data_IF_666715611722
#
_entry.id   IF_666715611722
#
_cell.length_a   1.000
_cell.length_b   1.000
_cell.length_c   1.000
_cell.angle_alpha   90.00
_cell.angle_beta   90.00
_cell.angle_gamma   90.00
#
_symmetry.space_group_name_H-M   'P 1'
#
loop_
_entity.id
_entity.type
_entity.pdbx_description
1 polymer ?
#
# COMPACT_ATOMS: atom_id res chain seq x y z
N UNK A 1 22.03 1.37 -32.38
CA UNK A 1 21.17 1.30 -33.86
C UNK A 1 20.06 0.43 -33.90
N UNK A 2 18.97 0.77 -34.02
CA UNK A 2 17.10 -0.05 -34.16
C UNK A 2 17.86 -0.66 -35.42
N UNK A 3 17.35 -2.29 -35.72
CA UNK A 3 16.74 -2.48 -36.48
C UNK A 3 15.44 -3.13 -36.25
N UNK A 4 14.56 -2.90 -37.07
CA UNK A 4 12.94 -3.63 -37.04
C UNK A 4 13.07 -4.95 -37.92
N UNK A 5 11.93 -5.63 -37.17
CA UNK A 5 11.31 -7.01 -37.79
C UNK A 5 11.80 -8.39 -37.74
N UNK A 6 11.24 -8.85 -36.76
CA UNK A 6 10.69 -10.45 -36.33
C UNK A 6 9.75 -10.25 -35.37
N UNK A 7 8.99 -10.56 -35.58
CA UNK A 7 7.24 -10.37 -34.81
C UNK A 7 7.30 -10.97 -33.23
N UNK A 8 7.84 -10.70 -32.07
CA UNK A 8 8.17 -10.97 -30.88
C UNK A 8 7.29 -9.72 -30.37
N UNK A 9 5.94 -10.26 -29.68
CA UNK A 9 4.65 -9.90 -29.30
C UNK A 9 4.88 -10.05 -27.76
N UNK A 10 5.89 -10.04 -27.13
CA UNK A 10 5.93 -10.38 -25.79
C UNK A 10 6.92 -9.47 -24.90
N UNK A 11 7.15 -9.20 -23.63
CA UNK A 11 7.86 -8.66 -22.85
C UNK A 11 8.25 -9.10 -22.03
N UNK A 12 9.87 -8.97 -21.60
CA UNK A 12 10.25 -9.48 -19.79
C UNK A 12 10.79 -8.68 -19.40
N UNK A 13 10.80 -8.66 -18.07
CA UNK A 13 11.35 -7.96 -17.12
C UNK A 13 11.77 -8.46 -16.00
N UNK A 14 13.14 -8.55 -15.25
CA UNK A 14 13.00 -8.63 -14.63
C UNK A 14 13.55 -7.47 -13.19
N UNK A 15 13.44 -7.33 -12.06
CA UNK A 15 13.98 -6.21 -10.93
C UNK A 15 14.17 -6.69 -9.89
N UNK A 16 15.64 -6.85 -9.49
CA UNK A 16 16.09 -7.51 -8.88
C UNK A 16 15.45 -6.73 -7.04
N UNK A 17 15.40 -5.51 -6.84
CA UNK A 17 14.83 -5.10 -5.63
C UNK A 17 13.15 -6.22 -5.22
N UNK A 18 12.61 -6.10 -6.10
CA UNK A 18 11.40 -6.60 -5.89
C UNK A 18 11.39 -7.79 -6.18
N UNK A 19 12.56 -8.59 -6.41
CA UNK A 19 12.94 -10.10 -6.56
C UNK A 19 11.57 -10.86 -7.51
N UNK A 20 11.05 -9.91 -8.89
CA UNK A 20 10.12 -9.91 -9.46
C UNK A 20 10.63 -10.39 -10.86
N UNK A 21 10.08 -11.06 -11.31
CA UNK A 21 10.50 -11.33 -12.90
C UNK A 21 8.63 -10.88 -13.52
N UNK A 22 8.49 -10.39 -14.22
CA UNK A 22 7.73 -9.88 -15.10
C UNK A 22 7.57 -9.98 -16.62
N UNK A 23 6.65 -11.37 -16.92
CA UNK A 23 6.12 -11.43 -18.29
C UNK A 23 4.53 -11.08 -18.74
N UNK A 24 4.88 -9.99 -19.97
CA UNK A 24 3.46 -9.18 -20.61
C UNK A 24 3.22 -9.57 -21.93
N UNK A 25 2.07 -8.92 -22.58
CA UNK A 25 1.69 -9.22 -23.96
C UNK A 25 1.49 -10.59 -24.59
N UNK A 26 2.16 -11.28 -25.60
CA UNK A 26 1.33 -11.95 -26.64
C UNK A 26 2.43 -13.07 -26.46
N UNK A 27 2.53 -13.96 -25.74
CA UNK A 27 3.67 -14.89 -25.77
C UNK A 27 3.04 -16.28 -26.49
N UNK A 28 3.61 -16.34 -27.75
CA UNK A 28 3.06 -17.77 -28.85
C UNK A 28 4.00 -17.63 -29.88
N UNK A 29 5.47 -18.18 -29.39
CA UNK A 29 6.71 -18.76 -29.96
C UNK A 29 6.03 -19.75 -31.17
N UNK A 30 7.11 -20.02 -31.65
CA UNK A 30 6.63 -21.25 -33.19
C UNK A 30 7.17 -22.26 -32.27
N UNK A 31 8.76 -22.32 -31.60
CA UNK A 31 9.01 -23.25 -30.81
C UNK A 31 9.83 -22.81 -29.42
N UNK A 32 10.60 -23.55 -28.61
CA UNK A 32 11.22 -23.10 -27.19
C UNK A 32 12.63 -22.50 -27.51
N UNK A 33 12.93 -22.64 -28.55
CA UNK A 33 14.35 -21.30 -28.80
C UNK A 33 14.02 -20.15 -28.63
N UNK A 34 12.43 -19.43 -29.40
CA UNK A 34 12.35 -18.40 -29.44
C UNK A 34 12.08 -17.67 -27.98
N UNK A 35 12.23 -18.41 -26.82
CA UNK A 35 12.30 -17.90 -25.63
C UNK A 35 13.67 -17.86 -24.96
N UNK A 36 14.69 -18.56 -25.36
CA UNK A 36 15.82 -18.43 -24.56
C UNK A 36 16.50 -16.93 -24.46
N UNK A 37 16.41 -15.44 -24.93
CA UNK A 37 16.48 -15.13 -24.19
C UNK A 37 15.57 -14.46 -22.80
N UNK A 38 14.61 -14.83 -22.69
CA UNK A 38 13.47 -14.69 -21.32
C UNK A 38 13.98 -15.73 -20.63
N UNK A 39 14.08 -17.37 -20.81
CA UNK A 39 14.87 -18.06 -20.04
C UNK A 39 16.21 -17.70 -19.42
N UNK A 40 17.36 -17.20 -19.83
CA UNK A 40 18.37 -16.85 -19.63
C UNK A 40 18.34 -15.69 -18.03
N UNK A 41 18.04 -14.69 -18.88
CA UNK A 41 17.53 -13.95 -17.86
C UNK A 41 16.45 -14.26 -16.68
N UNK A 42 15.43 -15.62 -16.63
CA UNK A 42 14.84 -15.91 -15.76
C UNK A 42 15.81 -16.82 -14.92
N UNK A 43 16.54 -17.66 -15.27
CA UNK A 43 18.20 -18.48 -14.70
C UNK A 43 18.61 -16.58 -14.21
N UNK A 44 18.84 -15.47 -14.56
CA UNK A 44 20.04 -14.71 -14.41
C UNK A 44 18.82 -14.54 -12.68
N UNK A 45 17.47 -13.98 -12.41
CA UNK A 45 16.84 -13.76 -11.65
C UNK A 45 16.89 -15.01 -10.53
N UNK A 46 16.64 -16.06 -10.78
CA UNK A 46 16.39 -17.20 -9.75
C UNK A 46 17.66 -17.49 -9.04
N UNK A 47 18.79 -17.51 -9.84
CA UNK A 47 20.06 -17.89 -9.52
C UNK A 47 20.34 -16.35 -8.08
N UNK A 48 20.22 -15.06 -8.73
CA UNK A 48 20.14 -13.94 -7.42
C UNK A 48 19.20 -13.98 -6.59
N UNK A 49 18.42 -14.51 -6.59
CA UNK A 49 16.87 -14.38 -5.79
C UNK A 49 17.12 -15.57 -4.49
N UNK A 50 16.59 -14.64 -2.93
CA UNK A 50 16.56 -15.37 -1.61
C UNK A 50 15.60 -15.24 -1.29
N UNK A 51 14.62 -16.90 -0.26
CA UNK A 51 13.57 -17.12 -0.32
C UNK A 51 12.33 -17.25 -0.84
N UNK A 52 12.15 -16.05 -2.35
CA UNK A 52 10.64 -16.03 -3.12
C UNK A 52 10.91 -15.22 -4.00
N UNK A 53 10.71 -15.83 -5.25
CA UNK A 53 10.36 -15.09 -6.64
C UNK A 53 9.40 -14.84 -6.98
N UNK A 54 8.50 -13.88 -7.55
CA UNK A 54 7.56 -13.37 -7.83
C UNK A 54 7.20 -13.59 -9.36
N UNK A 55 7.02 -14.70 -10.09
CA UNK A 55 6.69 -14.31 -11.37
C UNK A 55 5.01 -13.89 -12.01
N UNK A 56 5.40 -12.67 -12.25
CA UNK A 56 3.90 -11.47 -12.51
C UNK A 56 3.38 -11.80 -13.84
N UNK A 57 2.52 -12.76 -14.07
CA UNK A 57 1.91 -12.99 -15.89
C UNK A 57 0.22 -12.43 -15.35
N UNK A 58 -0.13 -11.04 -14.96
CA UNK A 58 -1.11 -10.35 -15.27
C UNK A 58 -1.50 -10.07 -15.88
N UNK A 59 0.40 -9.45 -16.82
CA UNK A 59 0.10 -8.99 -18.37
C UNK A 59 -0.32 -9.42 -19.49
N UNK A 60 -0.41 -10.66 -19.12
CA UNK A 60 -0.26 -11.73 -20.59
C UNK A 60 -1.31 -11.65 -21.48
N UNK A 61 -1.47 -11.20 -22.88
CA UNK A 61 -3.13 -11.11 -23.45
C UNK A 61 -3.32 -12.66 -23.76
N UNK A 62 -1.84 -13.40 -23.82
CA UNK A 62 -2.54 -15.00 -24.50
C UNK A 62 -0.98 -15.32 -24.26
N UNK A 63 -0.93 -17.06 -24.43
CA UNK A 63 0.06 -17.74 -24.03
C UNK A 63 -0.18 -18.89 -25.10
N UNK A 64 0.80 -19.47 -25.48
CA UNK A 64 0.22 -20.98 -26.17
C UNK A 64 0.90 -21.68 -25.35
N UNK A 65 0.44 -22.98 -25.92
CA UNK A 65 1.17 -24.55 -25.08
C UNK A 65 2.85 -24.86 -25.32
N UNK A 66 3.51 -24.18 -26.17
CA UNK A 66 4.81 -24.26 -26.45
C UNK A 66 5.55 -22.85 -24.87
N UNK A 67 4.82 -22.31 -24.68
CA UNK A 67 5.33 -21.27 -23.80
C UNK A 67 5.33 -21.53 -22.77
N UNK A 68 4.05 -22.36 -22.10
CA UNK A 68 3.63 -22.74 -20.45
C UNK A 68 4.49 -24.01 -20.30
N UNK A 69 4.76 -24.49 -21.54
CA UNK A 69 5.46 -25.96 -21.09
C UNK A 69 7.09 -25.74 -20.75
N UNK A 70 7.46 -24.59 -21.56
CA UNK A 70 8.90 -24.14 -21.45
C UNK A 70 9.21 -23.29 -20.10
N UNK A 71 8.12 -22.79 -19.95
CA UNK A 71 8.17 -22.09 -18.20
C UNK A 71 8.21 -23.14 -17.14
N UNK A 72 7.04 -23.41 -17.21
CA UNK A 72 6.45 -23.98 -16.45
C UNK A 72 7.49 -24.93 -15.99
N UNK A 73 8.27 -25.94 -16.95
CA UNK A 73 9.03 -26.97 -16.69
C UNK A 73 10.33 -26.50 -15.97
N UNK A 74 10.87 -25.47 -16.44
CA UNK A 74 11.86 -24.21 -16.00
C UNK A 74 11.55 -23.85 -14.14
N UNK A 75 10.24 -23.84 -14.01
CA UNK A 75 10.16 -23.06 -12.60
C UNK A 75 10.07 -24.53 -12.11
N UNK A 76 9.72 -25.45 -12.16
CA UNK A 76 9.58 -26.97 -11.43
C UNK A 76 11.37 -27.08 -11.73
N UNK A 77 12.18 -27.56 -12.47
CA UNK A 77 13.24 -27.82 -12.44
C UNK A 77 13.73 -26.86 -11.90
N UNK A 78 13.83 -25.70 -11.46
CA UNK A 78 14.25 -24.13 -10.45
C UNK A 78 13.55 -24.53 -8.72
N UNK A 79 12.72 -25.06 -8.68
CA UNK A 79 12.51 -25.31 -7.35
C UNK A 79 12.92 -27.11 -6.90
N UNK A 80 13.67 -27.92 -7.36
CA UNK A 80 14.07 -28.95 -7.35
C UNK A 80 15.25 -28.92 -7.18
N UNK A 81 16.15 -28.44 -7.97
CA UNK A 81 17.38 -27.67 -7.96
C UNK A 81 17.79 -26.65 -6.43
N UNK A 82 16.58 -25.68 -6.40
CA UNK A 82 16.77 -25.06 -5.23
C UNK A 82 15.63 -25.39 -4.09
N UNK A 83 16.03 -26.10 -3.53
CA UNK A 83 14.54 -26.02 -2.58
C UNK A 83 14.44 -25.09 -1.80
N UNK A 84 15.41 -24.14 -1.29
CA UNK A 84 15.36 -22.86 -0.46
C UNK A 84 14.68 -21.91 -1.02
N UNK A 85 14.11 -22.01 -2.15
CA UNK A 85 13.66 -20.91 -3.15
C UNK A 85 12.08 -20.83 -3.85
N UNK A 86 11.20 -20.41 -2.65
CA UNK A 86 10.00 -20.09 -3.31
C UNK A 86 9.31 -19.73 -4.85
N UNK A 87 9.01 -20.06 -5.38
CA UNK A 87 7.99 -19.12 -6.46
C UNK A 87 7.01 -18.90 -6.71
N UNK A 88 6.14 -17.49 -6.50
CA UNK A 88 5.06 -16.73 -6.29
C UNK A 88 4.67 -16.51 -7.85
N UNK A 89 3.52 -17.64 -8.22
CA UNK A 89 3.09 -17.47 -9.64
C UNK A 89 1.62 -16.00 -9.53
N UNK A 90 2.17 -14.90 -9.76
CA UNK A 90 0.63 -14.10 -9.64
C UNK A 90 -0.22 -13.87 -10.97
N UNK A 91 -1.28 -14.46 -11.08
CA UNK A 91 -1.59 -14.35 -12.12
C UNK A 91 -3.48 -13.12 -12.13
N UNK A 92 -3.92 -12.75 -12.92
CA UNK A 92 -5.26 -11.74 -13.30
C UNK A 92 -6.54 -12.08 -13.12
N UNK A 93 -7.34 -11.78 -12.46
CA UNK A 93 -8.95 -12.58 -12.27
C UNK A 93 -9.17 -11.96 -14.12
N UNK A 94 -8.91 -10.69 -14.61
CA UNK A 94 -9.19 -10.36 -15.68
C UNK A 94 -8.57 -11.56 -16.91
N UNK A 95 -8.44 -12.37 -16.86
CA UNK A 95 -6.95 -13.24 -17.52
C UNK A 95 -7.39 -14.44 -16.63
N UNK A 96 -8.99 -14.96 -17.02
CA UNK A 96 -9.17 -16.30 -16.25
C UNK A 96 -8.52 -17.23 -16.84
N UNK A 97 -7.84 -17.76 -18.00
CA UNK A 97 -7.22 -18.76 -18.35
C UNK A 97 -5.73 -18.85 -17.74
N UNK A 98 -4.89 -17.82 -17.41
CA UNK A 98 -4.50 -17.61 -16.79
C UNK A 98 -3.95 -18.71 -15.30
N UNK A 99 -4.58 -18.25 -14.64
CA UNK A 99 -4.93 -18.94 -13.18
C UNK A 99 -5.00 -20.28 -13.35
N UNK A 100 -6.24 -20.56 -13.91
CA UNK A 100 -6.19 -22.21 -14.53
C UNK A 100 -5.23 -22.71 -14.56
N UNK A 101 -4.05 -22.41 -15.29
CA UNK A 101 -3.32 -22.70 -16.28
C UNK A 101 -2.16 -22.66 -15.54
N UNK A 102 -1.78 -22.01 -14.56
CA UNK A 102 -0.23 -21.66 -14.03
C UNK A 102 -0.78 -22.82 -12.29
N UNK A 103 -2.16 -22.97 -12.00
CA UNK A 103 -2.27 -23.32 -10.36
C UNK A 103 -2.15 -25.14 -10.46
N UNK A 104 -2.27 -25.14 -11.87
CA UNK A 104 -1.88 -27.29 -12.34
C UNK A 104 -0.32 -26.99 -11.64
N UNK A 105 0.61 -25.80 -11.15
CA UNK A 105 2.11 -25.93 -10.67
C UNK A 105 2.27 -26.48 -9.21
N UNK A 106 1.16 -25.97 -8.83
CA UNK A 106 1.39 -25.88 -7.20
C UNK A 106 0.82 -27.61 -6.68
N UNK A 107 0.41 -28.15 -7.48
CA UNK A 107 0.17 -29.88 -7.83
C UNK A 107 1.61 -30.81 -7.77
N UNK A 108 2.53 -29.38 -8.73
CA UNK A 108 3.65 -30.17 -9.69
C UNK A 108 5.23 -29.93 -8.60
N UNK A 109 4.96 -28.86 -7.85
CA UNK A 109 5.74 -28.66 -6.30
C UNK A 109 5.11 -27.64 -5.41
N UNK A 110 5.27 -27.97 -4.19
CA UNK A 110 5.24 -27.43 -2.59
C UNK A 110 5.88 -25.99 -3.06
N UNK A 111 6.56 -25.58 -3.18
CA UNK A 111 7.79 -24.93 -3.34
C UNK A 111 6.96 -23.48 -4.66
N UNK A 112 6.13 -24.02 -5.48
CA UNK A 112 5.03 -23.58 -6.27
C UNK A 112 4.19 -22.86 -5.68
N UNK A 113 3.56 -21.69 -5.39
CA UNK A 113 2.79 -20.83 -5.06
C UNK A 113 1.81 -20.06 -6.13
N UNK A 114 0.46 -20.07 -6.72
CA UNK A 114 -0.29 -19.47 -7.54
C UNK A 114 -1.48 -18.28 -7.15
N UNK A 115 -1.21 -17.10 -6.91
CA UNK A 115 -2.33 -16.36 -6.14
C UNK A 115 -3.10 -15.84 -7.27
N UNK A 116 -4.13 -15.42 -7.21
CA UNK A 116 -4.96 -15.13 -8.45
C UNK A 116 -4.86 -13.57 -7.82
N UNK A 117 -4.28 -12.60 -8.82
CA UNK A 117 -4.72 -11.05 -8.14
C UNK A 117 -5.90 -10.36 -8.72
N UNK A 118 -6.92 -10.63 -7.64
CA UNK A 118 -8.13 -10.10 -8.40
C UNK A 118 -8.47 -8.33 -7.82
N UNK A 119 -8.96 -7.72 -9.08
CA UNK A 119 -9.06 -6.04 -8.65
C UNK A 119 -10.25 -6.10 -7.63
N UNK A 120 -10.59 -7.17 -7.80
CA UNK A 120 -12.31 -7.07 -6.98
C UNK A 120 -11.55 -7.47 -5.71
N UNK A 121 -10.44 -7.69 -4.61
CA UNK A 121 -9.78 -8.24 -3.47
C UNK A 121 -9.88 -6.77 -2.74
N UNK A 122 -9.25 -5.67 -3.63
CA UNK A 122 -9.05 -4.22 -3.20
C UNK A 122 -9.68 -3.14 -3.91
N UNK A 123 -11.17 -2.94 -3.81
CA UNK A 123 -12.03 -2.67 -5.23
C UNK A 123 -11.54 -0.65 -5.22
N UNK A 124 -11.08 -0.75 -3.57
CA UNK A 124 -11.33 0.74 -3.70
C UNK A 124 -9.78 0.70 -3.49
N UNK A 125 -9.24 0.53 -3.55
CA UNK A 125 -7.20 0.97 -3.71
C UNK A 125 -6.80 1.38 -4.57
N UNK A 126 -7.87 0.78 -5.92
CA UNK A 126 -7.29 1.32 -7.13
C UNK A 126 -7.53 2.86 -7.49
N UNK A 127 -8.54 3.49 -6.62
CA UNK A 127 -8.67 4.77 -6.82
C UNK A 127 -7.51 5.34 -5.57
N UNK A 128 -6.83 5.31 -5.11
CA UNK A 128 -5.51 5.83 -4.40
C UNK A 128 -4.11 5.01 -4.83
N UNK A 129 -3.72 4.64 -5.63
CA UNK A 129 -3.03 3.92 -6.23
C UNK A 129 -2.05 4.61 -7.38
N UNK A 130 -2.99 5.39 -8.12
CA UNK A 130 -2.35 6.33 -9.03
C UNK A 130 -1.36 7.21 -9.13
N UNK A 131 -0.52 7.47 -9.66
CA UNK A 131 0.63 8.30 -9.51
C UNK A 131 -0.04 10.25 -9.50
N UNK A 132 -1.18 10.45 -9.04
CA UNK A 132 -1.40 11.87 -8.78
C UNK A 132 -1.69 11.91 -7.58
N UNK A 133 -1.45 10.93 -6.54
CA UNK A 133 -1.75 10.80 -4.84
C UNK A 133 -0.29 10.92 -4.50
N UNK A 134 0.95 10.81 -5.14
CA UNK A 134 2.28 11.28 -4.67
C UNK A 134 2.46 13.13 -3.74
N UNK A 135 1.63 13.79 -4.69
CA UNK A 135 1.46 15.51 -3.91
C UNK A 135 0.88 15.13 -3.02
N UNK A 136 -0.17 14.73 -2.49
CA UNK A 136 -1.10 14.57 -1.67
C UNK A 136 -0.53 13.87 -0.41
N UNK A 137 -0.21 12.77 -0.46
CA UNK A 137 0.47 11.79 0.68
C UNK A 137 1.57 12.81 1.18
N UNK A 138 2.50 13.66 0.47
CA UNK A 138 3.58 14.46 0.84
C UNK A 138 2.82 15.61 2.07
N UNK A 139 1.82 16.03 1.23
CA UNK A 139 1.18 17.49 2.09
C UNK A 139 0.62 17.05 3.37
N UNK A 140 0.03 15.80 3.48
CA UNK A 140 -0.26 14.51 4.16
C UNK A 140 0.53 14.39 5.10
N UNK A 141 1.81 14.15 4.87
CA UNK A 141 2.67 13.76 5.88
C UNK A 141 3.55 15.42 6.30
N UNK A 142 3.25 16.14 5.95
CA UNK A 142 3.75 17.57 6.43
C UNK A 142 3.00 17.58 7.17
N UNK A 143 1.80 17.95 7.32
CA UNK A 143 0.84 18.39 7.90
C UNK A 143 0.84 17.22 9.21
N UNK A 144 0.78 16.18 8.44
CA UNK A 144 1.02 14.99 10.19
C UNK A 144 1.92 15.25 11.32
N UNK A 145 3.10 15.53 10.84
CA UNK A 145 4.41 15.11 10.96
C UNK A 145 4.60 15.87 12.68
N UNK A 146 4.29 17.62 12.80
CA UNK A 146 4.47 18.21 13.95
C UNK A 146 3.60 17.63 14.64
N UNK A 147 2.17 16.76 14.50
CA UNK A 147 2.24 15.91 15.35
C UNK A 147 2.51 14.45 16.09
N UNK A 148 2.35 13.70 14.99
CA UNK A 148 3.03 12.26 15.45
C UNK A 148 4.44 12.34 15.71
N UNK A 149 5.33 13.55 15.72
CA UNK A 149 6.55 12.89 16.33
C UNK A 149 6.74 13.75 18.14
N UNK A 150 5.38 13.86 18.09
CA UNK A 150 5.29 14.36 20.09
C UNK A 150 4.39 13.16 20.41
N UNK A 151 4.23 12.31 19.90
CA UNK A 151 2.97 11.02 20.01
C UNK A 151 3.98 10.42 20.07
N UNK A 152 4.80 10.06 18.69
CA UNK A 152 5.12 8.21 18.55
C UNK A 152 6.34 7.85 19.80
N UNK A 153 6.65 9.11 20.33
CA UNK A 153 7.51 8.69 21.70
C UNK A 153 6.93 8.41 22.83
N UNK A 154 5.79 8.84 23.06
CA UNK A 154 4.69 8.57 24.19
C UNK A 154 4.06 7.05 23.98
N UNK A 155 4.02 6.95 23.34
CA UNK A 155 3.51 5.27 22.51
C UNK A 155 4.95 4.18 22.22
N UNK A 156 6.06 4.73 22.64
CA UNK A 156 7.09 3.82 23.07
C UNK A 156 8.05 3.71 21.66
N UNK A 157 8.10 4.46 20.52
CA UNK A 157 9.10 4.86 19.88
C UNK A 157 10.08 5.42 20.41
N UNK A 158 11.95 4.66 20.09
CA UNK A 158 12.43 5.16 21.07
C UNK A 158 13.83 5.07 20.09
N UNK A 159 15.28 5.91 20.22
CA UNK A 159 16.30 5.73 19.33
C UNK A 159 16.50 4.44 19.29
N UNK A 160 17.69 4.21 18.57
CA UNK A 160 17.69 2.66 18.07
C UNK A 160 17.39 1.73 17.64
N UNK A 161 15.77 1.65 18.11
CA UNK A 161 15.11 0.49 18.01
C UNK A 161 14.61 0.02 16.57
N UNK A 162 14.59 -1.21 16.31
CA UNK A 162 14.00 -2.10 15.20
C UNK A 162 12.40 -1.48 14.44
N UNK A 163 12.52 -1.31 13.78
CA UNK A 163 11.10 -0.59 13.11
C UNK A 163 10.96 -1.26 12.00
N UNK A 164 9.37 -1.73 11.65
CA UNK A 164 8.74 -1.41 10.30
C UNK A 164 7.66 -0.44 10.33
N UNK A 165 7.68 -0.42 9.24
CA UNK A 165 6.69 1.16 8.29
C UNK A 165 6.17 0.15 7.52
N UNK A 166 4.72 0.00 7.70
CA UNK A 166 3.83 -1.14 6.64
C UNK A 166 2.71 -0.42 6.44
N UNK A 167 1.94 -0.45 4.73
CA UNK A 167 1.78 0.43 4.02
C UNK A 167 2.59 1.93 4.23
N UNK A 168 3.51 1.98 3.85
CA UNK A 168 4.40 2.99 3.99
C UNK A 168 4.28 3.83 2.96
N UNK A 169 3.78 4.14 1.70
CA UNK A 169 3.34 5.03 0.57
C UNK A 169 4.37 5.58 -0.12
N UNK A 170 4.60 7.02 -0.29
CA UNK A 170 5.74 7.39 -0.55
C UNK A 170 6.91 7.32 0.59
N UNK A 171 6.76 6.62 1.69
CA UNK A 171 8.00 6.71 2.57
C UNK A 171 8.49 7.85 3.05
N UNK A 172 8.17 8.95 2.85
CA UNK A 172 8.29 10.29 3.90
C UNK A 172 8.30 9.97 5.49
N UNK A 173 7.28 9.54 6.33
CA UNK A 173 7.43 9.15 7.32
C UNK A 173 8.28 8.31 7.75
N UNK A 174 8.81 7.21 6.92
CA UNK A 174 9.61 6.44 7.60
C UNK A 174 10.96 7.02 7.21
N UNK A 175 11.99 8.46 6.50
CA UNK A 175 12.52 9.01 6.35
C UNK A 175 12.64 10.11 7.77
N UNK A 176 11.42 10.67 7.98
CA UNK A 176 11.33 11.19 9.26
C UNK A 176 11.63 10.95 10.24
N UNK A 177 11.36 9.62 10.61
CA UNK A 177 11.13 8.86 11.64
C UNK A 177 12.66 8.49 11.86
N UNK A 178 13.58 7.88 10.69
CA UNK A 178 15.04 7.59 10.72
C UNK A 178 15.68 8.89 10.60
N UNK A 179 15.46 10.07 10.65
CA UNK A 179 16.46 10.99 11.05
C UNK A 179 16.01 11.50 12.46
N UNK A 180 14.87 11.42 13.34
CA UNK A 180 14.65 11.74 14.49
C UNK A 180 14.88 10.73 15.14
N UNK A 181 14.77 9.65 14.81
CA UNK A 181 14.84 8.51 16.10
C UNK A 181 16.26 7.25 15.71
N UNK A 182 17.01 7.76 14.61
CA UNK A 182 18.32 7.29 14.41
C UNK A 182 18.06 5.89 14.52
N UNK A 183 16.90 5.28 13.71
CA UNK A 183 16.41 3.99 13.99
C UNK A 183 17.72 2.81 13.71
N UNK A 184 17.66 1.34 14.45
CA UNK A 184 19.17 0.45 14.01
C UNK A 184 18.52 -0.03 13.02
N UNK A 185 17.39 -0.41 12.82
CA UNK A 185 16.82 -1.19 11.30
C UNK A 185 15.81 -0.52 11.43
N UNK A 186 15.16 0.31 9.88
CA UNK A 186 14.17 0.84 9.12
C UNK A 186 13.80 -0.34 8.44
N UNK A 187 12.64 -0.94 8.30
CA UNK A 187 12.17 -1.90 6.82
C UNK A 187 10.70 -0.59 6.63
N UNK A 188 10.64 -0.32 5.65
CA UNK A 188 9.50 0.13 4.76
C UNK A 188 8.27 -0.73 3.57
N UNK A 189 7.53 -0.76 3.95
CA UNK A 189 6.93 -1.75 3.17
C UNK A 189 5.16 -1.16 2.42
N UNK A 190 5.52 -1.48 1.18
CA UNK A 190 4.33 -0.73 0.32
C UNK A 190 3.97 -1.87 -1.08
N UNK A 191 2.96 -1.62 -1.39
CA UNK A 191 2.82 -2.86 -2.89
C UNK A 191 2.48 -1.43 -3.58
N UNK A 192 2.68 -0.11 -3.35
CA UNK A 192 2.76 0.71 -4.26
C UNK A 192 4.45 0.78 -5.04
N UNK A 193 4.88 -0.22 -6.22
CA UNK A 193 6.25 0.46 -6.91
C UNK A 193 6.86 1.50 -7.67
N UNK A 194 6.00 2.50 -7.63
CA UNK A 194 6.10 4.23 -8.09
C UNK A 194 5.89 4.73 -6.76
N UNK A 195 5.27 4.24 -5.84
CA UNK A 195 5.86 5.04 -4.50
C UNK A 195 7.00 4.77 -3.31
N UNK A 196 7.32 3.56 -3.85
CA UNK A 196 8.32 3.38 -3.08
C UNK A 196 9.56 3.79 -3.97
N UNK A 197 9.94 3.95 -5.57
CA UNK A 197 10.60 4.78 -6.35
C UNK A 197 11.31 6.33 -6.17
N UNK A 198 10.16 6.35 -5.82
CA UNK A 198 10.16 7.59 -5.21
C UNK A 198 10.36 7.94 -4.12
N UNK A 199 10.18 7.22 -3.37
CA UNK A 199 10.56 7.32 -1.62
C UNK A 199 12.23 6.99 -1.92
N UNK A 200 12.68 5.87 -2.11
CA UNK A 200 14.30 6.00 -2.63
C UNK A 200 14.71 6.89 -2.89
N UNK A 201 14.07 7.76 -4.03
CA UNK A 201 14.63 8.67 -4.79
C UNK A 201 14.44 9.93 -3.73
N UNK A 202 14.05 10.55 -2.72
CA UNK A 202 13.70 11.23 -1.80
C UNK A 202 14.68 10.87 -0.68
N UNK A 203 14.85 9.65 -0.40
CA UNK A 203 15.77 9.47 0.49
C UNK A 203 16.92 9.62 0.08
N UNK A 204 17.49 9.06 -0.96
CA UNK A 204 18.94 9.65 -1.67
C UNK A 204 19.35 11.15 -1.75
N UNK A 205 17.95 11.71 -1.88
CA UNK A 205 18.21 13.43 -2.44
C UNK A 205 18.46 13.94 -0.45
N UNK A 206 17.86 13.43 0.07
CA UNK A 206 18.01 14.03 1.32
C UNK A 206 19.41 13.15 2.41
N UNK A 207 20.07 12.59 1.38
CA UNK A 207 21.02 12.12 1.98
C UNK A 207 20.54 10.68 3.45
N UNK A 208 19.10 9.86 3.46
CA UNK A 208 18.85 9.47 4.29
C UNK A 208 19.71 7.81 3.81
N UNK A 209 20.49 7.56 5.17
CA UNK A 209 20.58 5.69 5.08
C UNK A 209 19.78 5.20 6.00
N UNK A 210 19.91 3.76 6.09
CA UNK A 210 19.46 2.93 6.51
C UNK A 210 17.88 2.16 7.02
N UNK A 211 17.56 3.21 5.27
CA UNK A 211 15.72 2.79 5.32
C UNK A 211 15.76 1.48 4.38
N UNK A 212 15.30 0.10 4.56
CA UNK A 212 15.03 -0.80 3.32
C UNK A 212 13.67 -0.81 3.16
N UNK A 213 13.32 0.15 1.49
CA UNK A 213 12.54 0.19 0.79
C UNK A 213 11.88 -1.55 0.22
N UNK A 214 10.88 -2.33 0.86
CA UNK A 214 10.53 -3.25 0.47
C UNK A 214 9.21 -3.26 -0.57
N UNK A 215 9.10 -3.80 -1.15
CA UNK A 215 7.66 -3.81 -2.34
C UNK A 215 6.98 -5.33 -1.86
N UNK A 216 5.83 -5.34 -1.10
CA UNK A 216 5.04 -6.42 -0.49
C UNK A 216 3.75 -6.44 -0.32
N UNK A 217 3.19 -6.80 -0.32
CA UNK A 217 1.73 -7.23 -0.09
C UNK A 217 1.75 -7.09 1.84
N UNK A 218 1.01 -6.40 2.70
CA UNK A 218 0.67 -6.23 3.78
C UNK A 218 -0.02 -7.06 4.40
N UNK A 219 -1.00 -7.96 3.84
CA UNK A 219 -1.63 -9.04 4.66
C UNK A 219 -0.75 -10.27 4.42
N UNK A 220 0.31 -10.54 3.74
CA UNK A 220 1.50 -11.54 3.33
C UNK A 220 2.88 -11.02 3.08
N UNK A 221 2.97 -10.66 4.48
CA UNK A 221 4.62 -10.21 4.72
C UNK A 221 6.12 -10.75 4.53
N UNK A 222 6.65 -11.12 3.45
CA UNK A 222 8.29 -11.62 3.50
C UNK A 222 8.68 -11.14 4.94
N UNK A 223 8.43 -11.10 6.13
CA UNK A 223 9.24 -10.50 7.46
C UNK A 223 8.96 -11.50 8.16
N UNK A 224 10.14 -11.96 8.48
CA UNK A 224 10.08 -12.84 9.72
C UNK A 224 8.91 -12.46 11.17
N UNK A 225 8.74 -13.59 11.29
CA UNK A 225 8.15 -13.14 13.00
C UNK A 225 9.07 -12.51 13.98
N UNK A 226 8.77 -12.08 14.78
CA UNK A 226 9.03 -11.34 16.00
C UNK A 226 10.33 -10.05 15.88
N UNK A 227 10.71 -9.58 14.37
CA UNK A 227 11.78 -8.87 14.43
C UNK A 227 11.85 -7.74 14.65
N UNK A 228 10.51 -6.71 14.42
CA UNK A 228 10.68 -5.62 15.32
C UNK A 228 10.12 -5.25 16.44
N UNK A 229 11.38 -4.20 17.31
CA UNK A 229 10.48 -3.36 18.64
C UNK A 229 9.01 -2.65 18.53
N UNK A 230 9.31 -1.75 17.22
CA UNK A 230 7.93 -0.59 16.31
C UNK A 230 7.74 -1.01 15.06
N UNK A 231 6.32 -1.42 15.25
CA UNK A 231 6.11 -1.48 13.77
C UNK A 231 4.77 -0.30 13.72
N UNK A 232 4.42 0.07 12.68
CA UNK A 232 4.08 1.51 11.77
C UNK A 232 3.05 1.16 11.14
N UNK A 233 1.56 1.22 11.12
CA UNK A 233 0.84 1.06 10.11
C UNK A 233 -0.02 2.45 10.33
N UNK A 234 0.21 3.17 9.21
CA UNK A 234 -0.45 4.49 9.54
C UNK A 234 -1.57 4.97 8.29
N UNK A 235 -2.74 5.54 8.26
CA UNK A 235 -3.28 5.84 7.28
C UNK A 235 -4.18 5.14 6.12
N UNK A 236 -4.06 3.42 6.65
CA UNK A 236 -3.74 2.57 5.67
C UNK A 236 -5.13 1.39 5.91
N UNK A 237 -5.45 0.79 7.41
CA UNK A 237 -6.12 0.07 7.72
C UNK A 237 -7.50 0.63 7.20
N UNK A 238 -8.14 1.38 7.41
CA UNK A 238 -9.29 2.46 6.47
C UNK A 238 -9.84 1.78 5.38
N UNK A 239 -8.53 1.49 4.57
CA UNK A 239 -8.58 1.03 3.10
C UNK A 239 -9.31 -0.07 2.61
N UNK A 240 -8.58 -1.56 3.59
CA UNK A 240 -9.14 -2.54 3.53
C UNK A 240 -10.00 -2.91 3.65
N UNK A 241 -10.63 -3.98 3.53
CA UNK A 241 -12.17 -5.14 3.44
C UNK A 241 -11.77 -5.50 4.76
N UNK A 242 -10.87 -6.18 5.25
CA UNK A 242 -10.37 -6.79 6.04
C UNK A 242 -9.41 -6.39 7.13
N UNK A 243 -9.44 -5.40 7.59
CA UNK A 243 -7.97 -4.24 8.30
C UNK A 243 -7.54 -5.42 9.62
N UNK A 244 -8.41 -7.07 9.82
CA UNK A 244 -7.62 -7.61 10.91
C UNK A 244 -6.85 -8.54 10.48
N UNK A 245 -6.23 -8.87 8.87
CA UNK A 245 -5.69 -9.59 8.81
C UNK A 245 -4.12 -9.18 8.38
N UNK A 246 -4.47 -7.62 8.09
CA UNK A 246 -3.19 -6.62 7.80
C UNK A 246 -3.00 -6.82 9.74
N UNK A 247 -3.54 -6.92 10.39
CA UNK A 247 -3.49 -6.40 12.06
C UNK A 247 -2.77 -7.79 12.49
N UNK A 248 -3.11 -8.81 11.80
CA UNK A 248 -2.53 -10.46 12.68
C UNK A 248 -0.53 -10.70 12.34
N UNK A 249 -0.83 -9.70 10.67
CA UNK A 249 0.66 -9.89 10.07
C UNK A 249 1.31 -9.03 10.74
N UNK A 250 0.89 -7.62 11.35
CA UNK A 250 1.76 -6.24 12.40
C UNK A 250 1.86 -7.29 13.58
N UNK A 251 1.06 -7.66 14.25
CA UNK A 251 0.98 -9.07 15.22
C UNK A 251 2.43 -9.74 15.28
N UNK A 252 2.44 -10.66 14.22
CA UNK A 252 3.21 -11.25 14.15
C UNK A 252 4.54 -11.01 13.54
N UNK A 253 4.95 -10.17 13.00
CA UNK A 253 6.60 -9.24 12.46
C UNK A 253 6.99 -8.56 14.08
N UNK A 254 5.77 -8.35 15.06
CA UNK A 254 6.27 -7.63 15.95
C UNK A 254 6.89 -8.53 17.26
N UNK A 255 7.52 -7.85 17.62
CA UNK A 255 8.60 -8.85 19.19
C UNK A 255 7.50 -8.85 20.14
N UNK A 256 7.60 -9.87 21.20
CA UNK A 256 7.23 -9.88 22.60
C UNK A 256 7.44 -9.14 23.37
N UNK A 257 6.76 -7.97 23.76
CA UNK A 257 7.29 -6.91 24.68
C UNK A 257 7.20 -5.60 23.64
N UNK A 258 7.48 -5.75 22.34
CA UNK A 258 7.38 -4.57 21.39
C UNK A 258 5.62 -3.84 20.89
N UNK A 259 5.86 -3.21 20.80
CA UNK A 259 4.44 -2.26 19.96
C UNK A 259 3.68 -1.98 18.76
N UNK A 260 2.97 -1.90 18.30
CA UNK A 260 2.45 -1.70 17.25
C UNK A 260 1.69 -0.49 17.27
N UNK A 261 1.68 0.40 16.52
CA UNK A 261 1.34 1.41 16.24
C UNK A 261 0.42 1.99 14.90
N UNK A 262 -0.83 2.51 15.13
CA UNK A 262 -1.51 2.49 14.00
C UNK A 262 -2.55 4.05 13.88
N UNK A 263 -2.25 4.21 12.94
CA UNK A 263 -3.50 5.44 12.42
C UNK A 263 -4.49 5.55 11.57
N UNK A 264 -5.35 6.35 12.56
CA UNK A 264 -6.79 5.99 11.20
C UNK A 264 -7.40 7.15 10.97
N UNK A 265 -9.02 7.60 10.32
CA UNK A 265 -9.48 9.11 9.80
C UNK A 265 -10.51 8.41 11.19
N UNK A 266 -11.32 9.57 11.23
CA UNK A 266 -12.79 9.60 11.55
C UNK A 266 -13.49 10.81 10.58
N UNK A 267 -13.57 10.63 9.21
CA UNK A 267 -13.67 12.13 8.26
C UNK A 267 -15.44 12.39 8.76
N UNK A 268 -16.22 12.26 8.85
CA UNK A 268 -17.15 12.44 9.63
C UNK A 268 -17.36 13.44 10.90
N UNK A 269 -16.26 13.74 11.54
CA UNK A 269 -15.42 14.55 12.29
C UNK A 269 -15.07 15.60 12.05
N UNK A 270 -14.58 15.85 10.16
CA UNK A 270 -13.85 17.26 9.73
C UNK A 270 -14.79 17.83 10.25
N UNK A 271 -14.69 19.34 10.75
CA UNK A 271 -14.63 20.32 10.90
C UNK A 271 -14.54 21.41 10.52
N UNK A 272 -15.14 22.89 10.27
CA UNK A 272 -15.06 24.14 9.15
C UNK A 272 -16.18 24.80 10.15
N UNK A 273 -15.96 26.15 9.86
CA UNK A 273 -16.37 27.11 10.05
C UNK A 273 -15.87 28.85 9.11
N UNK A 274 -16.44 29.44 8.40
CA UNK A 274 -17.86 29.17 8.00
C UNK A 274 -18.30 27.94 7.56
N UNK A 275 -20.11 27.57 7.27
CA UNK A 275 -20.44 26.62 6.28
C UNK A 275 -20.45 25.16 7.26
N UNK A 276 -20.10 25.29 8.57
CA UNK A 276 -19.96 23.82 8.95
C UNK A 276 -21.25 23.02 8.65
N UNK A 277 -22.68 23.28 8.35
CA UNK A 277 -23.40 22.25 8.39
C UNK A 277 -23.40 21.19 6.91
N UNK A 278 -22.91 22.19 5.87
CA UNK A 278 -22.32 21.87 4.30
C UNK A 278 -21.15 21.12 4.34
N UNK A 279 -20.58 21.36 5.37
CA UNK A 279 -19.32 20.59 5.49
C UNK A 279 -19.68 19.08 6.37
N UNK A 280 -19.91 19.57 7.33
CA UNK A 280 -20.69 18.30 8.10
C UNK A 280 -21.28 17.43 7.20
N UNK A 281 -22.46 17.91 6.48
CA UNK A 281 -23.16 16.63 5.64
C UNK A 281 -22.19 15.85 4.55
N UNK A 282 -21.29 16.87 3.79
CA UNK A 282 -20.21 16.06 3.06
C UNK A 282 -20.04 15.16 3.66
N UNK A 283 -18.64 15.23 4.77
CA UNK A 283 -18.42 14.00 5.40
C UNK A 283 -19.34 13.11 5.87
N UNK A 284 -20.21 12.78 6.64
CA UNK A 284 -21.59 12.15 6.48
C UNK A 284 -21.57 11.15 5.47
N UNK A 285 -21.61 11.77 4.06
CA UNK A 285 -22.06 11.06 2.89
C UNK A 285 -20.41 10.51 2.32
N UNK A 286 -19.28 11.01 2.43
CA UNK A 286 -18.12 10.22 2.61
C UNK A 286 -17.70 8.84 3.09
N UNK A 287 -18.42 8.93 4.43
CA UNK A 287 -18.36 7.40 5.18
C UNK A 287 -19.26 6.74 4.90
N UNK A 288 -20.40 7.15 3.85
CA UNK A 288 -21.40 5.87 3.33
C UNK A 288 -20.63 5.81 1.98
N UNK A 289 -20.18 6.43 1.19
CA UNK A 289 -19.25 6.64 0.28
C UNK A 289 -18.23 5.27 0.57
N UNK A 290 -17.77 5.21 1.49
CA UNK A 290 -16.24 4.31 1.71
C UNK A 290 -16.87 3.23 2.19
N UNK A 291 -17.92 3.16 2.93
CA UNK A 291 -18.97 1.73 3.19
C UNK A 291 -19.63 1.03 2.37
N UNK A 292 -19.93 1.53 1.06
CA UNK A 292 -19.94 1.34 -0.26
C UNK A 292 -19.20 0.37 -0.87
N UNK A 293 -18.20 0.63 -0.43
CA UNK A 293 -16.63 0.38 -1.58
C UNK A 293 -16.24 -1.11 -0.56
N UNK A 294 -16.82 -1.55 1.02
CA UNK A 294 -16.21 -2.08 1.80
C UNK A 294 -14.83 -1.68 2.49
N UNK A 295 -14.91 -0.44 2.32
CA UNK A 295 -14.01 0.62 3.05
C UNK A 295 -14.48 1.36 4.90
N UNK A 296 -13.35 1.42 5.34
CA UNK A 296 -14.31 2.45 6.33
C UNK A 296 -13.05 3.39 7.01
N UNK A 297 -13.95 4.60 6.32
CA UNK A 297 -12.81 5.96 6.93
C UNK A 297 -13.26 6.58 8.31
N UNK A 298 -14.44 5.40 9.10
CA UNK A 298 -14.59 5.78 10.24
C UNK A 298 -13.84 5.25 11.20
N UNK A 299 -12.45 4.52 10.79
CA UNK A 299 -11.80 3.31 12.03
C UNK A 299 -10.98 3.73 12.86
N UNK A 300 -10.92 5.17 13.02
CA UNK A 300 -10.23 5.77 13.80
C UNK A 300 -10.66 5.45 15.16
N UNK A 301 -11.75 5.05 16.31
CA UNK A 301 -12.13 5.27 17.33
C UNK A 301 -12.56 3.64 17.32
N UNK A 302 -12.11 3.20 16.27
CA UNK A 302 -12.45 1.21 16.31
C UNK A 302 -11.06 0.66 16.68
N UNK A 303 -10.65 1.98 16.64
CA UNK A 303 -8.95 0.77 16.22
C UNK A 303 -7.97 0.27 18.16
N UNK A 304 -9.13 0.95 18.65
CA UNK A 304 -8.72 -0.03 20.40
C UNK A 304 -9.54 -0.91 20.08
N UNK A 305 -10.38 -1.03 19.45
CA UNK A 305 -10.85 -2.58 19.47
C UNK A 305 -10.74 -3.51 18.99
N UNK A 306 -10.08 -2.75 17.89
CA UNK A 306 -9.28 -3.99 16.67
C UNK A 306 -8.13 -4.68 17.26
N UNK A 307 -7.35 -3.90 18.23
CA UNK A 307 -5.88 -3.86 18.92
C UNK A 307 -6.26 -4.81 19.91
N UNK A 308 -7.45 -4.76 20.86
CA UNK A 308 -8.02 -5.60 21.94
C UNK A 308 -8.21 -7.10 21.14
N UNK A 309 -8.69 -6.85 20.14
CA UNK A 309 -9.07 -8.20 19.37
C UNK A 309 -8.38 -9.27 18.70
N UNK A 310 -7.00 -8.12 18.42
CA UNK A 310 -5.96 -8.76 17.60
C UNK A 310 -5.13 -9.00 18.85
N UNK A 311 -5.22 -9.66 19.86
CA UNK A 311 -4.59 -9.95 21.73
C UNK A 311 -3.34 -8.90 21.69
N UNK A 312 -3.58 -7.41 21.53
CA UNK A 312 -2.54 -6.54 22.03
C UNK A 312 -3.42 -6.42 23.30
N UNK A 313 -2.30 -5.86 24.51
CA UNK A 313 -2.40 -5.29 25.49
C UNK A 313 -1.30 -3.76 26.07
N UNK A 314 -1.91 -3.47 26.63
CA UNK A 314 -1.32 -1.85 27.17
C UNK A 314 -1.69 -0.62 26.23
N UNK A 315 -3.40 -1.32 25.67
CA UNK A 315 -3.58 -0.41 24.60
C UNK A 315 -3.62 1.59 24.96
N UNK A 316 -3.17 2.12 24.05
CA UNK A 316 -3.10 3.43 24.37
C UNK A 316 -3.95 4.27 23.39
N UNK A 317 -4.45 5.34 23.21
CA UNK A 317 -5.45 5.97 22.62
C UNK A 317 -5.01 7.56 22.44
N UNK A 318 -4.55 8.16 21.69
CA UNK A 318 -4.82 9.82 21.19
C UNK A 318 -5.44 10.13 20.29
N UNK A 319 -5.18 11.67 20.17
CA UNK A 319 -6.09 11.70 18.85
C UNK A 319 -5.68 13.70 18.70
N UNK A 320 -5.37 13.97 17.25
CA UNK A 320 -5.30 14.71 16.94
C UNK A 320 -6.21 15.56 15.86
N UNK A 321 -5.82 17.01 16.21
CA UNK A 321 -6.65 17.23 14.59
C UNK A 321 -5.77 18.14 13.68
N UNK A 322 -5.81 17.47 12.53
CA UNK A 322 -5.02 18.54 11.57
C UNK A 322 -5.70 20.09 11.30
N UNK A 323 -5.31 20.65 11.68
CA UNK A 323 -5.81 22.09 11.23
C UNK A 323 -5.12 23.11 10.23
N UNK A 324 -6.25 24.03 9.90
CA UNK A 324 -5.30 24.94 8.42
C UNK A 324 -4.42 25.69 9.35
N UNK A 325 -4.40 25.69 10.84
CA UNK A 325 -3.54 26.68 11.00
C UNK A 325 -1.70 25.87 11.56
N UNK A 326 -2.05 24.19 11.12
CA UNK A 326 -0.41 23.74 11.55
C UNK A 326 0.47 23.90 10.33
N UNK A 327 -0.01 25.26 9.20
CA UNK A 327 1.29 25.38 8.16
C UNK A 327 0.50 26.48 7.24
N UNK A 328 1.00 26.98 6.18
CA UNK A 328 0.36 27.48 5.49
C UNK A 328 -1.50 26.46 4.68
N UNK A 329 -2.50 27.60 5.45
CA UNK A 329 -3.55 27.19 4.65
C UNK A 329 -3.67 26.48 3.33
N UNK A 330 -3.32 27.06 2.15
CA UNK A 330 -3.63 26.33 1.27
C UNK A 330 -3.20 24.80 1.26
N UNK A 331 -1.88 24.33 1.79
CA UNK A 331 -1.84 22.97 2.23
C UNK A 331 -2.89 22.00 2.41
N UNK A 332 -3.80 22.80 3.61
CA UNK A 332 -4.82 21.91 3.92
C UNK A 332 -5.78 21.95 2.75
N UNK A 333 -6.27 23.26 2.39
CA UNK A 333 -7.24 23.61 1.11
C UNK A 333 -6.56 22.36 -0.18
N UNK A 334 -5.00 22.18 -0.48
CA UNK A 334 -4.88 21.17 -1.79
C UNK A 334 -5.61 19.60 -0.99
N UNK A 335 -5.17 19.23 0.25
CA UNK A 335 -5.93 17.83 0.46
C UNK A 335 -7.56 17.84 0.56
N UNK A 336 -8.16 18.74 0.81
CA UNK A 336 -9.54 19.12 0.81
C UNK A 336 -9.73 18.60 -0.85
N UNK A 337 -9.47 19.28 -1.85
CA UNK A 337 -9.25 19.23 -3.10
C UNK A 337 -9.07 18.07 -3.89
N UNK A 338 -8.14 17.75 -3.10
CA UNK A 338 -7.31 16.31 -3.97
C UNK A 338 -8.84 15.29 -3.00
N UNK A 339 -9.36 15.40 -2.15
CA UNK A 339 -10.28 14.61 -1.46
C UNK A 339 -11.77 14.94 -2.22
N UNK A 340 -12.00 15.74 -2.60
CA UNK A 340 -12.95 16.46 -3.50
C UNK A 340 -12.96 15.89 -5.14
N UNK A 341 -11.71 15.62 -5.40
CA UNK A 341 -11.68 14.99 -6.88
C UNK A 341 -11.40 13.33 -6.75
N UNK A 342 -10.95 12.94 -5.86
CA UNK A 342 -11.25 11.26 -5.62
C UNK A 342 -12.90 10.90 -5.29
N UNK A 343 -13.52 11.56 -4.05
CA UNK A 343 -14.88 10.99 -3.28
C UNK A 343 -16.22 11.39 -4.71
N UNK A 344 -15.99 13.10 -4.52
CA UNK A 344 -16.66 13.55 -5.77
C UNK A 344 -16.36 13.41 -7.01
N UNK A 345 -15.91 12.55 -7.65
CA UNK A 345 -15.33 12.34 -8.84
C UNK A 345 -15.45 10.78 -9.02
N UNK A 346 -14.59 9.66 -8.90
CA UNK A 346 -14.59 8.81 -9.62
C UNK A 346 -15.54 7.65 -8.88
N UNK A 347 -15.17 8.11 -7.39
CA UNK A 347 -16.02 7.08 -6.59
C UNK A 347 -17.27 7.00 -6.36
N UNK A 348 -18.27 9.02 -6.16
CA UNK A 348 -19.58 9.02 -6.53
C UNK A 348 -19.84 8.31 -7.72
N UNK A 349 -19.22 8.52 -8.71
CA UNK A 349 -19.35 7.66 -10.34
C UNK A 349 -19.82 6.34 -9.96
N UNK A 350 -18.73 5.85 -9.67
CA UNK A 350 -18.77 3.84 -9.74
C UNK A 350 -19.94 3.90 -8.79
N UNK A 351 -20.22 4.51 -7.75
CA UNK A 351 -21.29 3.89 -6.83
C UNK A 351 -22.97 4.08 -7.86
N UNK A 352 -22.53 5.40 -8.36
CA UNK A 352 -24.14 5.39 -8.96
C UNK A 352 -24.97 6.61 -9.05
N UNK A 353 -23.89 7.87 -8.08
CA UNK A 353 -24.19 8.96 -7.76
C UNK A 353 -25.37 9.74 -8.96
N UNK A 354 -26.21 10.31 -8.73
CA UNK A 354 -26.70 11.53 -9.72
C UNK A 354 -25.94 12.67 -9.93
N UNK A 355 -25.72 13.22 -10.80
CA UNK A 355 -24.89 14.55 -11.16
C UNK A 355 -25.72 15.46 -10.28
N UNK A 356 -26.84 15.83 -9.57
CA UNK A 356 -27.07 17.02 -8.89
C UNK A 356 -26.37 15.89 -7.83
N UNK A 357 -26.71 14.90 -6.84
CA UNK A 357 -25.87 14.64 -6.21
C UNK A 357 -24.24 14.85 -6.01
N UNK A 358 -23.61 14.87 -6.50
CA UNK A 358 -22.29 14.72 -7.27
C UNK A 358 -21.74 16.29 -6.88
N UNK A 359 -22.27 17.14 -7.57
CA UNK A 359 -22.50 18.44 -7.74
C UNK A 359 -22.43 18.94 -6.08
N UNK A 360 -23.33 18.76 -5.45
CA UNK A 360 -24.04 18.74 -3.74
C UNK A 360 -22.22 18.49 -2.81
N UNK A 361 -22.23 17.03 -3.51
CA UNK A 361 -21.21 16.75 -2.72
C UNK A 361 -19.48 17.52 -3.22
N UNK A 362 -19.51 18.00 -4.46
CA UNK A 362 -18.30 19.07 -4.35
C UNK A 362 -18.35 20.26 -3.89
N UNK A 363 -19.80 20.56 -3.68
CA UNK A 363 -20.16 22.03 -3.25
C UNK A 363 -19.49 22.03 -1.37
N UNK A 364 -20.08 20.90 -1.05
CA UNK A 364 -19.32 20.93 0.56
C UNK A 364 -17.59 20.59 0.96
N UNK A 365 -17.22 20.41 -0.08
CA UNK A 365 -15.29 19.88 -0.11
C UNK A 365 -15.37 21.57 -0.61
N UNK A 366 -15.69 22.71 -1.42
CA UNK A 366 -15.35 23.67 -1.84
C UNK A 366 -15.84 24.77 -0.80
N UNK A 367 -17.06 23.88 0.14
CA UNK A 367 -17.20 24.80 1.19
C UNK A 367 -15.66 25.15 2.42
N UNK A 368 -15.73 23.72 2.28
CA UNK A 368 -14.52 23.00 3.34
C UNK A 368 -13.06 23.75 3.19
N UNK A 369 -12.49 24.23 1.57
CA UNK A 369 -11.67 24.77 1.65
C UNK A 369 -11.66 25.99 1.23
N UNK A 370 -13.05 26.74 1.15
CA UNK A 370 -13.45 28.04 1.44
C UNK A 370 -13.21 28.65 3.04
N UNK A 371 -13.45 27.13 4.31
CA UNK A 371 -13.55 27.88 5.45
C UNK A 371 -11.90 27.59 5.75
N UNK A 372 -11.26 26.61 5.29
CA UNK A 372 -9.84 26.83 5.33
C UNK A 372 -8.71 28.19 5.21
N UNK A 373 -9.46 28.43 3.23
CA UNK A 373 -8.62 29.77 3.26
C UNK A 373 -9.46 31.08 3.72
N UNK A 374 -10.47 30.83 4.47
CA UNK A 374 -10.72 32.75 4.73
C UNK A 374 -10.43 33.31 6.19
N UNK A 375 -10.07 34.35 6.23
CA UNK A 375 -9.35 34.87 6.88
C UNK A 375 -9.67 35.18 8.45
N UNK A 376 -11.12 34.45 9.27
CA UNK A 376 -11.33 34.05 10.13
C UNK A 376 -11.80 32.83 10.37
N UNK A 377 -11.74 32.03 9.31
CA UNK A 377 -12.44 30.69 9.23
C UNK A 377 -11.22 29.71 10.31
N UNK A 378 -11.69 28.53 10.14
CA UNK A 378 -11.14 27.09 10.72
C UNK A 378 -11.75 26.55 9.97
N UNK A 379 -10.60 24.83 10.12
CA UNK A 379 -11.18 23.88 9.19
C UNK A 379 -9.93 22.98 9.74
N UNK A 380 -10.81 21.88 10.28
CA UNK A 380 -9.76 20.41 10.92
C UNK A 380 -10.26 19.02 9.90
N UNK A 381 -9.40 18.15 10.64
CA UNK A 381 -9.67 16.81 10.14
C UNK A 381 -9.08 16.31 11.24
N UNK A 382 -9.74 15.44 11.85
CA UNK A 382 -9.14 14.66 12.82
C UNK A 382 -8.61 13.24 12.52
N UNK A 383 -7.52 12.84 13.24
CA UNK A 383 -6.83 11.46 13.32
C UNK A 383 -6.74 11.20 14.83
N UNK A 384 -7.01 9.36 15.12
CA UNK A 384 -6.66 8.76 16.03
C UNK A 384 -5.52 7.90 15.88
N UNK A 385 -5.10 7.87 17.13
CA UNK A 385 -3.86 7.18 17.22
C UNK A 385 -3.81 6.08 18.48
N UNK A 386 -3.67 4.88 17.95
CA UNK A 386 -3.56 3.85 18.69
C UNK A 386 -2.25 3.26 18.74
N UNK A 387 -1.86 2.23 20.09
CA UNK A 387 -0.96 1.42 19.98
C UNK A 387 -1.05 0.05 21.02
N UNK A 388 -0.70 -1.08 21.04
CA UNK A 388 -0.98 -1.73 21.38
C UNK A 388 0.02 -2.99 21.33
N UNK A 389 0.80 -3.81 23.06
CA UNK A 389 1.91 -4.40 23.14
C UNK A 389 1.80 -5.60 23.11
N UNK A 390 2.07 -5.75 21.83
CA UNK A 390 2.44 -7.33 21.86
C UNK A 390 3.31 -8.18 23.39
N UNK A 391 2.39 -9.02 23.77
CA UNK A 391 2.57 -9.52 25.27
C UNK A 391 4.04 -10.61 25.18
N UNK A 392 4.11 -11.31 26.36
CA UNK A 392 5.57 -11.57 26.58
C UNK A 392 5.67 -12.79 25.69
#
# INVERSE_FOLDING_TARGET
>A
MTSQATGHAFDWRFNENDQEFSLQGCLRPQSADELNGCMEALDTATSTVKGRLYLNVRRLVRMNNVAFQAIARHLVDTCVNRPDLNIQVTTSSCVGWSTRKFQALESANQNITVSEYDSDFYPGQTFLEEGGFIPILRTQTKLTWHHEREILGRHGLKPGMQMADICCGIGDFAILAQKEYELGRLVALDHSKSSLDYARKVAAEFGVKGVEYVYGDASEMLLESNQFDFVTCRHALQVFDHPEEILKELYRICKPGGRVYITNEKNSHCLGEPRSETIQWTYNEVAKLWDHFDMDIELGPKSRRYLADGGFEDIKMESFMVTNLDGNPQDFADIIQSWENVYAGQMAVERGDSPEQIARFRQGFQDHIFAALHPKGYAGWPIWVASGRKPL
#
